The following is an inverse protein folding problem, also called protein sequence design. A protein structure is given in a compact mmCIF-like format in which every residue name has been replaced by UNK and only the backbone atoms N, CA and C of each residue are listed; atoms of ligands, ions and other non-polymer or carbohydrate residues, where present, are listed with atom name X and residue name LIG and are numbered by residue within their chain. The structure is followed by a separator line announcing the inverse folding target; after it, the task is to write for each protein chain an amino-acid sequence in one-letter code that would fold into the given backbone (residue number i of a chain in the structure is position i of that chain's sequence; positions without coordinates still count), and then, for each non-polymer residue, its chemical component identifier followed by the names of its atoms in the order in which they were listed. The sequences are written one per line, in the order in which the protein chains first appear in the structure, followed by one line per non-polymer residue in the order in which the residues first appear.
data_IF_835386363186
#
_entry.id   IF_835386363186
#
_cell.length_a   1.000
_cell.length_b   1.000
_cell.length_c   1.000
_cell.angle_alpha   90.00
_cell.angle_beta   90.00
_cell.angle_gamma   90.00
#
_symmetry.space_group_name_H-M   'P 1'
#
loop_
_entity.id
_entity.type
_entity.pdbx_description
1 polymer ?
#
# COMPACT_ATOMS: atom_id res chain seq x y z
N UNK A 1 -5.36 -13.16 0.11
CA UNK A 1 -6.18 -13.81 -1.23
C UNK A 1 -6.81 -13.04 -1.27
N UNK A 2 -6.76 -12.79 -3.18
CA UNK A 2 -7.21 -11.22 -3.41
C UNK A 2 -8.63 -11.99 -4.28
N UNK A 3 -9.74 -11.73 -3.31
CA UNK A 3 -11.17 -12.19 -3.67
C UNK A 3 -11.57 -11.57 -4.86
N UNK A 4 -10.74 -10.09 -5.23
CA UNK A 4 -11.55 -9.26 -6.12
C UNK A 4 -11.01 -9.61 -7.70
N UNK A 5 -9.74 -10.48 -7.48
CA UNK A 5 -9.16 -10.85 -8.78
C UNK A 5 -9.74 -11.33 -9.99
N UNK A 6 -11.22 -12.21 -9.75
CA UNK A 6 -11.88 -12.70 -10.77
C UNK A 6 -12.81 -11.35 -11.50
N UNK A 7 -13.55 -10.28 -10.54
CA UNK A 7 -14.43 -9.27 -10.81
C UNK A 7 -13.72 -8.06 -12.07
N UNK A 8 -12.32 -8.08 -11.44
CA UNK A 8 -11.33 -6.92 -12.71
C UNK A 8 -11.33 -7.99 -13.78
N UNK A 9 -10.86 -9.33 -14.19
CA UNK A 9 -10.67 -10.06 -15.34
C UNK A 9 -12.10 -10.21 -15.96
N UNK A 10 -13.32 -9.85 -15.55
CA UNK A 10 -14.15 -10.18 -15.77
C UNK A 10 -14.82 -8.70 -16.55
N UNK A 11 -14.42 -7.77 -15.62
CA UNK A 11 -15.01 -6.40 -16.06
C UNK A 11 -13.90 -6.16 -17.42
N UNK A 12 -12.57 -6.68 -17.68
CA UNK A 12 -11.72 -6.39 -18.55
C UNK A 12 -12.21 -6.50 -19.82
N UNK A 13 -12.98 -7.96 -19.49
CA UNK A 13 -12.91 -9.19 -20.95
C UNK A 13 -14.41 -8.80 -21.13
N UNK A 14 -15.51 -8.16 -20.41
CA UNK A 14 -16.95 -7.61 -20.94
C UNK A 14 -16.62 -5.99 -22.18
N UNK A 15 -15.61 -5.83 -21.61
CA UNK A 15 -14.90 -4.20 -22.62
C UNK A 15 -14.60 -4.15 -23.28
N UNK A 16 -13.38 -5.51 -23.60
CA UNK A 16 -13.09 -6.01 -24.59
C UNK A 16 -14.36 -6.16 -25.86
N UNK A 17 -15.08 -7.09 -25.61
CA UNK A 17 -16.00 -7.76 -25.93
C UNK A 17 -17.34 -6.83 -26.49
N UNK A 18 -17.36 -5.66 -25.31
CA UNK A 18 -17.92 -4.98 -25.96
C UNK A 18 -17.54 -3.80 -27.08
N UNK A 19 -15.85 -3.28 -27.10
CA UNK A 19 -15.23 -2.47 -28.23
C UNK A 19 -15.75 -3.63 -29.09
N UNK A 20 -15.05 -4.82 -29.20
CA UNK A 20 -15.36 -5.86 -30.38
C UNK A 20 -16.43 -5.81 -31.38
N UNK A 21 -17.88 -5.85 -30.28
CA UNK A 21 -19.12 -5.93 -31.17
C UNK A 21 -19.44 -4.18 -31.66
N UNK A 22 -19.02 -2.53 -31.33
CA UNK A 22 -18.95 -1.60 -31.88
C UNK A 22 -18.02 -1.89 -33.03
N UNK A 23 -16.80 -2.44 -33.42
CA UNK A 23 -16.29 -2.42 -33.88
C UNK A 23 -16.71 -3.06 -35.33
N UNK A 24 -17.09 -4.52 -34.93
CA UNK A 24 -17.88 -4.97 -36.30
C UNK A 24 -19.42 -4.47 -36.66
N UNK A 25 -20.13 -4.05 -35.74
CA UNK A 25 -21.07 -3.22 -36.14
C UNK A 25 -20.85 -1.71 -37.06
N UNK A 26 -19.59 -1.06 -36.90
CA UNK A 26 -19.00 -0.18 -37.09
C UNK A 26 -18.82 -0.53 -38.95
N UNK A 27 -18.06 -1.90 -39.11
CA UNK A 27 -17.50 -2.30 -40.47
C UNK A 27 -18.55 -3.00 -41.03
N UNK A 28 -19.60 -3.02 -40.39
CA UNK A 28 -21.04 -3.68 -40.93
C UNK A 28 -21.40 -2.71 -41.69
N UNK A 29 -21.99 -1.56 -41.16
CA UNK A 29 -22.71 -0.48 -41.71
C UNK A 29 -21.53 0.27 -42.69
N UNK A 30 -20.37 0.60 -43.02
CA UNK A 30 -19.46 0.85 -43.57
C UNK A 30 -19.41 -0.13 -45.06
N UNK A 31 -19.50 -1.58 -44.55
CA UNK A 31 -19.30 -2.33 -45.73
C UNK A 31 -20.72 -2.80 -46.98
N UNK A 32 -22.02 -2.39 -45.68
CA UNK A 32 -23.23 -1.76 -46.66
C UNK A 32 -23.11 -1.28 -47.60
N UNK A 33 -22.66 0.59 -46.80
CA UNK A 33 -22.38 1.59 -48.02
C UNK A 33 -21.98 1.36 -48.94
N UNK A 34 -20.69 0.55 -48.97
CA UNK A 34 -19.63 0.32 -49.94
C UNK A 34 -20.34 -1.15 -51.14
N UNK A 35 -20.83 -2.11 -50.47
CA UNK A 35 -21.40 -2.60 -51.24
C UNK A 35 -22.87 -2.55 -52.12
N UNK A 36 -23.36 -1.56 -51.56
CA UNK A 36 -24.42 -1.51 -52.09
C UNK A 36 -25.22 -0.44 -52.34
N UNK A 37 -24.49 0.74 -53.80
CA UNK A 37 -24.25 1.80 -53.85
C UNK A 37 -26.26 2.21 -54.14
N UNK A 38 -26.89 1.70 -54.55
CA UNK A 38 -28.11 1.77 -54.17
C UNK A 38 -29.56 2.13 -53.03
N UNK A 39 -28.43 1.64 -52.25
CA UNK A 39 -28.78 1.67 -50.79
C UNK A 39 -28.29 3.36 -50.35
N UNK A 40 -27.09 3.35 -51.00
CA UNK A 40 -26.26 4.99 -50.46
C UNK A 40 -26.90 6.09 -51.44
N UNK A 41 -27.21 5.82 -52.32
CA UNK A 41 -28.32 6.72 -52.97
C UNK A 41 -29.73 6.93 -52.35
N UNK A 42 -30.66 6.14 -52.60
CA UNK A 42 -31.58 5.90 -51.87
C UNK A 42 -31.73 6.81 -50.32
N UNK A 43 -30.48 6.62 -49.65
CA UNK A 43 -30.30 7.36 -48.28
C UNK A 43 -30.87 8.52 -47.95
N UNK A 44 -30.42 9.34 -49.08
CA UNK A 44 -30.21 10.87 -49.47
C UNK A 44 -31.72 11.13 -50.21
N UNK A 45 -32.40 10.50 -50.77
CA UNK A 45 -33.94 10.56 -51.12
C UNK A 45 -35.04 10.36 -50.50
N UNK A 46 -34.37 9.33 -49.58
CA UNK A 46 -36.05 8.82 -48.98
C UNK A 46 -35.91 8.66 -47.00
N UNK A 47 -36.71 9.25 -46.40
CA UNK A 47 -36.65 9.50 -45.30
C UNK A 47 -36.57 7.51 -44.47
N UNK A 48 -37.38 7.25 -45.44
CA UNK A 48 -37.83 5.55 -45.08
C UNK A 48 -36.15 4.38 -44.72
N UNK A 49 -35.10 5.11 -45.24
CA UNK A 49 -34.00 4.49 -45.35
C UNK A 49 -32.59 5.26 -44.46
N UNK A 50 -33.10 6.50 -44.72
CA UNK A 50 -32.19 7.86 -43.57
C UNK A 50 -32.63 7.35 -42.08
N UNK A 51 -33.51 7.34 -41.45
CA UNK A 51 -34.08 6.77 -40.50
C UNK A 51 -33.33 6.06 -39.46
N UNK A 52 -33.36 4.71 -40.32
CA UNK A 52 -32.75 3.98 -39.42
C UNK A 52 -31.62 3.67 -39.52
N UNK A 53 -30.83 4.51 -40.57
CA UNK A 53 -29.64 4.44 -40.90
C UNK A 53 -28.52 5.39 -39.84
N UNK A 54 -29.59 6.44 -39.58
CA UNK A 54 -29.43 7.56 -38.45
C UNK A 54 -29.69 7.38 -36.64
N UNK A 55 -30.34 6.23 -37.12
CA UNK A 55 -30.42 5.14 -35.56
C UNK A 55 -29.37 4.40 -35.40
N UNK A 56 -29.09 3.58 -36.43
CA UNK A 56 -27.71 2.98 -36.50
C UNK A 56 -26.33 3.70 -35.62
N UNK A 57 -26.11 4.85 -36.49
CA UNK A 57 -24.81 5.77 -36.30
C UNK A 57 -25.24 6.19 -34.54
N UNK A 58 -25.92 6.92 -34.50
CA UNK A 58 -26.38 7.13 -33.19
C UNK A 58 -26.64 6.05 -31.78
N UNK A 59 -26.91 4.95 -32.56
CA UNK A 59 -26.12 3.78 -31.33
C UNK A 59 -24.79 3.60 -31.11
N UNK A 60 -24.41 3.60 -32.66
CA UNK A 60 -22.59 3.55 -32.20
C UNK A 60 -22.16 4.48 -31.27
N UNK A 61 -21.99 5.89 -31.61
CA UNK A 61 -22.08 7.10 -30.87
C UNK A 61 -22.00 6.90 -29.72
N UNK A 62 -23.36 6.51 -29.31
CA UNK A 62 -23.79 6.28 -27.65
C UNK A 62 -22.98 5.13 -26.61
N UNK A 63 -22.95 3.92 -27.84
CA UNK A 63 -22.32 2.75 -27.04
C UNK A 63 -20.73 3.37 -26.76
N UNK A 64 -19.93 3.97 -27.56
CA UNK A 64 -18.74 4.63 -27.96
C UNK A 64 -18.67 5.44 -26.57
N UNK A 65 -19.33 6.38 -26.91
CA UNK A 65 -19.42 7.56 -25.49
C UNK A 65 -19.77 6.70 -23.80
N UNK A 66 -20.49 5.86 -24.04
CA UNK A 66 -20.62 5.26 -23.00
C UNK A 66 -19.49 4.11 -22.50
N UNK A 67 -18.70 3.62 -23.14
CA UNK A 67 -17.46 3.32 -23.01
C UNK A 67 -16.66 4.23 -22.43
N UNK A 68 -16.56 5.19 -22.93
CA UNK A 68 -15.20 6.38 -22.32
C UNK A 68 -15.68 6.38 -20.82
N UNK A 69 -16.89 7.12 -20.84
CA UNK A 69 -17.60 7.21 -19.62
C UNK A 69 -16.80 6.16 -18.18
N UNK A 70 -17.49 4.94 -19.03
CA UNK A 70 -17.91 3.91 -17.53
C UNK A 70 -16.31 3.37 -17.79
N UNK A 71 -15.27 3.60 -18.46
CA UNK A 71 -13.52 3.32 -18.19
C UNK A 71 -13.05 4.75 -17.46
N UNK A 72 -13.56 5.71 -17.27
CA UNK A 72 -13.34 7.17 -17.03
C UNK A 72 -13.29 6.71 -15.46
N UNK A 73 -15.07 6.17 -15.00
CA UNK A 73 -15.38 5.78 -14.08
C UNK A 73 -15.16 5.03 -13.55
N UNK A 74 -14.82 3.96 -14.02
CA UNK A 74 -14.02 2.60 -13.45
C UNK A 74 -12.40 3.25 -13.00
N UNK A 75 -11.50 3.76 -13.69
CA UNK A 75 -10.04 4.39 -13.30
C UNK A 75 -10.36 5.17 -11.76
N UNK A 76 -11.34 6.19 -11.89
CA UNK A 76 -11.63 6.69 -10.72
C UNK A 76 -11.85 6.28 -9.57
N UNK A 77 -12.69 4.93 -9.36
CA UNK A 77 -12.87 4.17 -8.49
C UNK A 77 -11.94 3.78 -7.88
N UNK A 78 -11.13 2.70 -8.88
CA UNK A 78 -10.00 2.02 -9.05
C UNK A 78 -8.82 2.90 -8.19
N UNK A 79 -8.41 4.27 -8.19
CA UNK A 79 -7.80 5.22 -8.14
C UNK A 79 -8.04 5.73 -6.34
N UNK A 80 -9.22 5.72 -6.48
CA UNK A 80 -9.86 6.61 -4.95
C UNK A 80 -9.82 5.22 -4.17
N UNK A 81 -9.94 3.88 -4.60
CA UNK A 81 -9.86 2.51 -3.33
C UNK A 81 -8.54 2.24 -3.50
N UNK A 82 -7.50 2.75 -4.29
CA UNK A 82 -6.35 2.29 -3.96
C UNK A 82 -5.38 3.41 -2.94
N UNK A 83 -5.80 4.85 -3.20
CA UNK A 83 -5.59 6.13 -1.86
C UNK A 83 -5.91 5.68 -0.45
N UNK A 84 -7.26 5.27 -0.44
CA UNK A 84 -8.11 4.51 0.05
C UNK A 84 -7.30 3.45 1.32
N UNK A 85 -6.58 2.82 0.87
CA UNK A 85 -5.88 1.50 1.17
C UNK A 85 -4.86 2.22 1.33
N UNK A 86 -3.95 3.00 1.09
CA UNK A 86 -2.57 4.01 1.52
C UNK A 86 -2.81 4.27 2.53
N UNK A 87 -4.03 5.12 2.89
CA UNK A 87 -4.04 6.00 3.92
C UNK A 87 -4.65 4.93 5.16
N UNK A 88 -5.07 3.77 4.52
CA UNK A 88 -4.95 3.12 5.64
C UNK A 88 -4.57 1.89 6.06
N UNK A 89 -3.13 2.04 5.56
CA UNK A 89 -2.03 1.11 6.29
C UNK A 89 -0.88 2.27 6.44
N UNK A 90 -0.91 3.59 6.13
CA UNK A 90 0.10 4.34 6.56
C UNK A 90 -0.41 5.17 8.03
N UNK A 91 0.60 5.46 8.33
CA UNK A 91 0.29 6.56 9.78
C UNK A 91 0.39 7.85 8.76
N UNK A 92 -0.80 9.25 9.39
CA UNK A 92 -0.83 10.16 8.45
C UNK A 92 0.06 11.37 9.39
N UNK A 93 0.80 10.98 10.24
CA UNK A 93 1.90 12.10 11.02
C UNK A 93 3.05 11.74 10.56
N UNK A 94 3.05 10.56 10.25
CA UNK A 94 4.60 10.09 10.08
C UNK A 94 5.11 9.68 8.56
N UNK A 95 4.06 9.22 7.86
CA UNK A 95 3.98 8.52 6.40
C UNK A 95 4.65 7.26 6.80
N UNK A 96 5.19 6.52 7.74
CA UNK A 96 5.95 4.98 8.20
C UNK A 96 4.80 4.48 8.10
N UNK A 97 4.75 2.77 7.60
CA UNK A 97 3.82 1.84 7.82
C UNK A 97 2.79 1.94 9.47
N UNK A 98 1.55 2.04 9.10
CA UNK A 98 0.84 2.10 10.83
C UNK A 98 0.93 0.92 11.32
N UNK A 99 -0.01 0.79 12.32
CA UNK A 99 -0.38 -0.30 13.65
C UNK A 99 -1.08 -1.55 12.72
N UNK A 100 -1.87 -1.05 11.54
CA UNK A 100 -2.62 -1.91 10.75
C UNK A 100 -1.89 -2.77 9.88
N UNK A 101 -0.62 -2.24 9.34
CA UNK A 101 0.60 -2.69 9.01
C UNK A 101 1.07 -3.65 9.19
N UNK A 102 1.50 -3.17 10.61
CA UNK A 102 2.19 -4.52 11.80
C UNK A 102 1.43 -5.30 12.03
N UNK A 103 -0.04 -5.19 12.20
CA UNK A 103 -0.88 -6.68 12.32
C UNK A 103 -1.11 -7.39 11.20
N UNK A 104 -0.75 -6.92 9.81
CA UNK A 104 -0.68 -7.63 8.41
C UNK A 104 0.53 -8.20 8.56
N UNK A 105 1.83 -7.94 8.93
CA UNK A 105 2.86 -8.71 9.03
C UNK A 105 2.63 -9.72 10.47
N UNK A 106 2.38 -9.51 11.43
CA UNK A 106 1.11 -10.55 12.59
C UNK A 106 0.66 -11.62 11.79
N UNK A 107 -0.23 -11.38 10.61
CA UNK A 107 -0.85 -12.20 10.41
C UNK A 107 -0.06 -13.08 8.98
N UNK A 108 0.56 -12.56 8.35
CA UNK A 108 1.55 -13.25 7.25
C UNK A 108 2.30 -14.57 7.74
N UNK A 109 3.00 -13.90 8.87
CA UNK A 109 4.05 -14.75 9.69
C UNK A 109 3.13 -15.97 10.67
N UNK A 110 1.44 -15.68 11.00
CA UNK A 110 0.72 -16.27 11.47
C UNK A 110 0.43 -17.85 11.10
N UNK A 111 0.70 -17.98 10.22
CA UNK A 111 0.37 -19.45 8.79
C UNK A 111 1.11 -20.32 9.52
N UNK A 112 0.70 -21.88 9.76
CA UNK A 112 1.13 -23.28 9.97
C UNK A 112 2.04 -23.42 9.41
N UNK A 113 2.37 -23.34 7.52
CA UNK A 113 3.01 -23.55 6.73
C UNK A 113 4.34 -22.24 6.75
N UNK A 114 4.32 -20.76 7.22
CA UNK A 114 5.23 -20.08 7.16
C UNK A 114 7.03 -20.17 8.55
N UNK A 115 7.94 -20.69 7.86
CA UNK A 115 9.02 -21.02 8.33
C UNK A 115 9.43 -19.57 9.06
N UNK A 116 10.07 -19.92 9.80
CA UNK A 116 10.31 -18.62 10.93
C UNK A 116 11.44 -18.62 11.79
N UNK A 117 12.45 -20.03 11.16
CA UNK A 117 13.53 -20.19 11.91
C UNK A 117 14.33 -19.07 12.19
N UNK A 118 14.54 -18.46 10.80
CA UNK A 118 15.55 -16.99 10.77
C UNK A 118 14.64 -16.06 10.88
N UNK A 119 13.66 -15.59 11.70
CA UNK A 119 13.30 -14.20 12.22
C UNK A 119 13.79 -13.63 13.23
N UNK A 120 13.64 -12.44 12.84
CA UNK A 120 14.23 -11.50 14.60
C UNK A 120 13.16 -10.67 14.60
N UNK A 121 12.58 -10.09 15.62
CA UNK A 121 11.71 -9.10 15.59
C UNK A 121 12.37 -8.07 16.69
N UNK A 122 12.44 -6.38 16.45
CA UNK A 122 12.79 -5.51 17.62
C UNK A 122 11.26 -4.91 17.83
N UNK A 123 11.53 -4.48 18.59
CA UNK A 123 10.80 -3.11 19.51
C UNK A 123 11.52 -2.14 19.80
N UNK A 124 10.75 -0.90 19.61
CA UNK A 124 11.71 0.31 19.38
C UNK A 124 10.75 1.31 20.38
N UNK A 125 11.26 1.84 21.24
CA UNK A 125 10.61 3.27 21.85
C UNK A 125 11.06 4.46 21.93
N UNK A 126 10.70 5.64 21.79
CA UNK A 126 10.78 7.02 21.99
C UNK A 126 10.92 7.06 23.25
N UNK A 127 11.84 7.28 24.25
CA UNK A 127 11.57 7.48 25.60
C UNK A 127 11.61 8.65 26.08
N UNK A 128 12.43 9.58 25.54
CA UNK A 128 11.94 11.16 25.76
C UNK A 128 10.59 11.63 25.29
N UNK A 129 9.76 11.34 24.27
CA UNK A 129 8.48 11.65 23.80
C UNK A 129 7.85 12.70 24.75
N UNK A 130 7.43 11.56 25.39
CA UNK A 130 6.51 12.63 26.82
C UNK A 130 6.86 13.54 27.63
N UNK A 131 8.47 13.45 27.67
CA UNK A 131 8.65 14.95 28.31
C UNK A 131 9.50 15.90 27.89
N UNK A 132 8.92 15.75 26.22
CA UNK A 132 9.33 16.68 25.02
C UNK A 132 7.64 17.31 24.84
N UNK A 133 7.18 16.43 24.74
CA UNK A 133 5.73 17.09 25.07
C UNK A 133 4.97 18.16 25.83
N UNK A 134 5.94 17.82 27.34
CA UNK A 134 5.60 18.54 28.35
C UNK A 134 6.65 19.81 28.43
N UNK A 135 7.51 19.60 28.32
CA UNK A 135 8.39 20.62 28.22
C UNK A 135 8.30 22.05 26.78
N UNK A 136 8.28 21.22 25.66
CA UNK A 136 8.04 21.75 24.20
C UNK A 136 6.85 21.98 23.58
N UNK A 137 5.73 21.00 23.88
CA UNK A 137 4.43 21.14 23.50
C UNK A 137 4.11 19.95 22.43
N UNK A 138 3.30 19.71 21.54
CA UNK A 138 2.85 18.86 20.83
C UNK A 138 3.19 18.62 19.55
N UNK A 139 3.87 20.04 19.41
CA UNK A 139 4.35 20.06 18.04
C UNK A 139 5.54 19.65 17.69
N UNK A 140 6.62 19.90 18.94
CA UNK A 140 7.59 19.26 18.91
C UNK A 140 7.92 18.02 19.32
N UNK A 141 7.14 17.20 19.69
CA UNK A 141 6.37 15.94 19.96
C UNK A 141 6.28 15.25 18.77
N UNK A 142 5.39 15.84 17.70
CA UNK A 142 5.15 15.43 16.58
C UNK A 142 6.19 15.21 15.75
N UNK A 143 7.54 16.63 15.93
CA UNK A 143 8.25 16.44 14.98
C UNK A 143 9.63 15.22 15.18
N UNK A 144 9.68 15.10 16.61
CA UNK A 144 10.55 14.25 16.92
C UNK A 144 9.97 12.67 16.22
N UNK A 145 8.59 12.33 16.37
CA UNK A 145 8.32 11.04 15.64
C UNK A 145 8.68 10.98 14.06
N UNK A 146 8.11 12.04 13.66
CA UNK A 146 8.73 12.60 11.95
C UNK A 146 9.79 12.03 11.64
N UNK A 147 10.77 12.92 12.67
CA UNK A 147 12.31 12.48 12.24
C UNK A 147 12.57 11.41 12.56
N UNK A 148 12.41 11.18 13.88
CA UNK A 148 13.01 9.42 13.68
C UNK A 148 12.31 8.45 13.06
N UNK A 149 11.08 8.39 12.33
CA UNK A 149 10.66 7.63 11.21
C UNK A 149 11.68 7.80 10.11
N UNK A 150 11.98 9.23 9.46
CA UNK A 150 12.71 9.34 8.78
C UNK A 150 13.79 8.63 8.95
N UNK A 151 14.64 8.85 9.91
CA UNK A 151 16.12 7.96 9.86
C UNK A 151 15.88 6.33 10.31
N UNK A 152 14.59 6.05 11.16
CA UNK A 152 14.33 4.81 10.84
C UNK A 152 13.77 3.91 9.80
N UNK A 153 12.84 4.61 8.61
CA UNK A 153 12.70 4.24 7.49
C UNK A 153 13.99 4.12 6.43
N UNK A 154 14.88 4.99 6.34
CA UNK A 154 16.55 5.42 5.70
C UNK A 154 17.00 3.96 6.37
N UNK A 155 17.58 3.70 7.30
CA UNK A 155 17.60 2.61 7.85
C UNK A 155 16.95 1.25 7.98
N UNK A 156 16.37 1.43 7.64
CA UNK A 156 14.92 -0.12 7.67
C UNK A 156 15.16 -0.67 6.38
N UNK A 157 14.62 0.22 5.61
CA UNK A 157 14.88 0.17 4.05
C UNK A 157 15.68 -1.02 3.15
N UNK A 158 17.02 -1.65 3.83
CA UNK A 158 18.16 -2.50 3.53
C UNK A 158 17.82 -3.52 4.76
N UNK A 159 16.98 -3.49 5.28
CA UNK A 159 17.20 -4.75 6.57
C UNK A 159 15.83 -5.76 6.63
N UNK A 160 14.46 -4.53 6.57
CA UNK A 160 13.07 -5.50 6.37
C UNK A 160 11.93 -4.68 6.65
N UNK A 161 11.24 -5.54 7.57
CA UNK A 161 9.70 -4.32 7.65
C UNK A 161 9.91 -3.51 8.62
N UNK A 162 9.70 -2.02 8.88
CA UNK A 162 9.75 -0.94 9.81
C UNK A 162 7.90 -0.49 10.08
N UNK A 163 7.68 -0.35 11.07
CA UNK A 163 6.48 0.34 11.25
C UNK A 163 6.33 0.69 12.66
N UNK A 164 5.22 2.04 12.30
CA UNK A 164 5.08 2.59 13.86
C UNK A 164 3.68 1.50 14.19
N UNK A 165 3.66 0.95 15.43
CA UNK A 165 2.95 0.07 15.80
C UNK A 165 2.00 1.26 17.24
N UNK A 166 1.91 2.14 17.04
CA UNK A 166 1.34 3.72 18.30
C UNK A 166 1.88 3.92 18.78
N UNK A 167 1.31 5.27 19.25
CA UNK A 167 2.09 6.35 20.05
C UNK A 167 3.88 6.17 19.51
N UNK A 168 4.05 6.15 20.73
CA UNK A 168 6.44 5.87 20.44
C UNK A 168 6.86 5.09 20.14
N UNK A 169 5.88 4.03 19.71
CA UNK A 169 6.49 2.05 20.17
C UNK A 169 6.83 2.08 17.90
N UNK A 170 7.55 1.37 17.69
CA UNK A 170 8.04 0.80 16.54
C UNK A 170 8.20 -0.59 16.36
N UNK A 171 7.99 -1.35 15.18
CA UNK A 171 8.33 -2.48 14.74
C UNK A 171 9.22 -2.59 13.90
N UNK A 172 10.21 -3.71 13.80
CA UNK A 172 10.79 -4.33 13.15
C UNK A 172 11.02 -5.79 13.01
N UNK A 173 10.61 -6.07 12.13
CA UNK A 173 11.06 -7.38 11.41
C UNK A 173 12.07 -7.64 10.33
N UNK A 174 12.74 -8.81 11.06
CA UNK A 174 13.83 -9.28 9.54
C UNK A 174 14.08 -10.33 9.29
N UNK A 175 13.78 -11.20 7.55
CA UNK A 175 13.99 -12.40 7.43
C UNK A 175 15.35 -12.60 7.29
N UNK A 176 15.95 -14.12 7.73
CA UNK A 176 16.73 -14.64 7.51
C UNK A 176 18.20 -13.72 8.02
N UNK A 177 17.75 -13.38 9.95
CA UNK A 177 18.46 -12.15 10.43
C UNK A 177 19.19 -13.36 11.14
N UNK A 178 20.27 -12.88 11.40
CA UNK A 178 21.64 -13.11 12.31
C UNK A 178 21.98 -12.27 13.16
N UNK A 179 22.20 -12.74 14.15
CA UNK A 179 23.09 -11.92 15.25
C UNK A 179 23.43 -10.62 14.40
N UNK A 180 24.54 -10.81 13.81
CA UNK A 180 25.38 -9.67 13.01
C UNK A 180 24.60 -8.97 12.12
N UNK A 181 23.47 -9.06 11.71
CA UNK A 181 22.58 -8.44 10.89
C UNK A 181 21.75 -7.34 12.09
N UNK A 182 21.40 -7.91 13.02
CA UNK A 182 20.90 -7.33 14.25
C UNK A 182 21.96 -5.91 14.55
N UNK A 183 22.86 -6.64 15.01
CA UNK A 183 23.91 -5.81 15.27
C UNK A 183 24.11 -4.26 14.65
N UNK A 184 24.26 -4.91 13.26
CA UNK A 184 24.47 -3.70 12.15
C UNK A 184 23.40 -2.61 12.23
N UNK A 185 22.06 -3.41 12.19
CA UNK A 185 21.31 -2.54 11.89
C UNK A 185 21.09 -1.02 12.75
N UNK A 186 20.95 -1.95 14.82
CA UNK A 186 21.39 -0.81 15.91
C UNK A 186 22.63 0.11 15.96
N UNK A 187 23.42 -0.07 14.97
CA UNK A 187 24.79 0.31 15.02
C UNK A 187 24.66 1.50 14.15
N UNK A 188 24.08 1.14 12.73
CA UNK A 188 23.71 2.44 11.67
C UNK A 188 22.36 3.14 12.43
N UNK A 189 21.29 2.59 12.95
CA UNK A 189 20.58 3.94 13.81
C UNK A 189 21.11 4.87 14.38
N UNK A 190 21.72 4.07 15.96
CA UNK A 190 22.91 4.73 17.00
C UNK A 190 23.47 5.63 16.00
N UNK A 191 24.20 5.73 14.96
CA UNK A 191 25.03 6.48 14.17
C UNK A 191 24.38 7.65 13.82
N UNK A 192 23.61 7.13 13.52
CA UNK A 192 22.37 8.63 12.74
C UNK A 192 21.45 9.28 13.61
N UNK A 193 21.03 8.58 14.32
CA UNK A 193 20.41 9.36 15.57
C UNK A 193 21.64 10.07 16.36
N UNK A 194 22.86 9.91 17.06
CA UNK A 194 23.89 10.56 17.21
C UNK A 194 24.19 11.97 16.49
N UNK A 195 24.22 11.77 15.02
CA UNK A 195 24.03 12.63 14.15
C UNK A 195 23.25 13.98 13.76
N UNK A 196 22.36 13.31 14.25
CA UNK A 196 20.76 13.94 14.48
C UNK A 196 21.10 14.72 15.25
N UNK A 197 21.24 13.65 16.93
CA UNK A 197 20.93 14.55 17.96
C UNK A 197 22.07 16.21 18.01
N UNK A 198 23.43 15.72 17.40
CA UNK A 198 24.29 16.95 17.40
C UNK A 198 24.33 18.52 16.95
N UNK A 199 22.60 18.49 16.14
CA UNK A 199 22.38 19.25 15.10
C UNK A 199 21.02 19.96 15.52
N UNK A 200 20.10 18.75 16.42
CA UNK A 200 18.89 19.06 17.54
C UNK A 200 18.92 19.25 18.40
N UNK A 201 20.06 20.48 18.79
CA UNK A 201 20.20 20.58 20.65
C UNK A 201 19.57 21.03 21.22
N UNK A 202 18.20 21.17 20.72
CA UNK A 202 16.38 21.63 21.47
C UNK A 202 15.83 20.36 21.71
N UNK A 203 15.61 19.46 20.80
CA UNK A 203 15.08 18.43 20.88
C UNK A 203 15.52 16.99 20.38
N UNK A 204 16.74 16.72 21.17
CA UNK A 204 17.21 15.23 21.23
C UNK A 204 15.84 13.94 20.56
N UNK A 205 16.41 12.65 20.31
CA UNK A 205 15.84 11.41 20.11
C UNK A 205 16.69 10.78 21.11
N UNK A 206 15.89 10.40 21.93
CA UNK A 206 16.32 9.08 22.58
C UNK A 206 15.66 8.10 22.73
N UNK A 207 16.08 6.32 22.57
CA UNK A 207 15.15 5.84 22.67
C UNK A 207 15.84 4.47 23.10
N UNK A 208 14.76 3.42 23.47
CA UNK A 208 14.92 2.17 24.30
C UNK A 208 14.42 0.89 22.93
N UNK A 209 15.43 0.15 22.89
CA UNK A 209 15.02 -0.69 22.46
C UNK A 209 15.35 -2.27 23.16
N UNK A 210 14.77 -3.61 22.32
CA UNK A 210 14.68 -4.81 22.84
C UNK A 210 14.49 -5.70 21.53
N UNK A 211 16.04 -6.88 21.26
CA UNK A 211 15.23 -7.87 20.11
C UNK A 211 15.39 -9.25 20.60
N UNK A 212 14.41 -9.86 19.77
CA UNK A 212 14.22 -11.37 19.94
C UNK A 212 14.98 -11.83 18.17
N UNK A 213 15.91 -12.76 18.55
CA UNK A 213 16.19 -13.73 17.41
C UNK A 213 15.65 -15.10 17.64
N UNK A 214 14.62 -15.40 16.60
CA UNK A 214 14.28 -16.99 16.51
C UNK A 214 15.38 -17.67 16.82
N UNK A 215 16.64 -17.74 16.38
CA UNK A 215 17.30 -18.91 16.70
C UNK A 215 18.11 -18.88 18.03
N UNK A 216 18.15 -18.24 18.87
CA UNK A 216 17.73 -17.89 20.04
C UNK A 216 16.81 -18.33 20.69
N UNK A 217 15.44 -18.50 20.53
CA UNK A 217 14.11 -18.27 21.16
C UNK A 217 13.53 -19.80 21.03
N UNK A 218 13.64 -20.59 19.51
CA UNK A 218 13.68 -21.73 19.08
C UNK A 218 11.86 -21.51 19.16
N UNK A 219 11.33 -20.66 18.95
CA UNK A 219 10.11 -20.65 18.65
C UNK A 219 8.88 -21.15 17.88
N UNK A 220 8.23 -21.88 18.53
CA UNK A 220 7.12 -22.44 16.82
C UNK A 220 6.34 -21.23 16.28
N UNK A 221 5.85 -20.24 16.71
CA UNK A 221 5.14 -19.20 16.60
C UNK A 221 5.45 -17.93 16.55
N UNK A 222 5.18 -17.06 15.47
CA UNK A 222 5.43 -15.82 15.26
C UNK A 222 5.43 -15.02 16.61
N UNK A 223 4.39 -15.03 17.36
CA UNK A 223 3.48 -14.21 18.32
C UNK A 223 4.25 -14.53 20.10
N UNK A 224 5.48 -15.35 19.56
CA UNK A 224 6.06 -15.73 20.32
C UNK A 224 7.31 -15.14 20.95
N UNK A 225 7.68 -15.02 19.40
CA UNK A 225 8.76 -13.88 19.34
C UNK A 225 8.65 -12.37 19.31
N UNK A 226 7.84 -11.78 19.80
CA UNK A 226 6.49 -10.66 19.74
C UNK A 226 6.49 -10.39 21.33
N UNK A 227 6.00 -11.82 21.48
CA UNK A 227 5.93 -11.73 22.89
C UNK A 227 7.05 -11.50 24.33
N UNK A 228 7.80 -12.43 23.25
CA UNK A 228 9.19 -12.06 24.00
C UNK A 228 9.89 -10.76 23.89
N UNK A 229 9.99 -9.76 22.80
CA UNK A 229 10.09 -8.93 22.55
C UNK A 229 9.82 -7.82 23.47
N UNK A 230 8.61 -7.80 23.30
CA UNK A 230 7.50 -6.85 24.42
C UNK A 230 8.28 -6.54 26.35
N UNK A 231 8.01 -8.54 26.20
CA UNK A 231 8.50 -8.62 27.54
C UNK A 231 9.85 -8.12 27.83
N UNK A 232 10.36 -8.44 27.26
CA UNK A 232 11.75 -7.90 27.61
C UNK A 232 12.02 -6.29 27.59
N UNK A 233 11.02 -5.56 26.83
CA UNK A 233 11.77 -3.97 26.79
C UNK A 233 10.36 -3.88 27.95
N UNK A 234 9.39 -4.02 28.28
CA UNK A 234 8.38 -3.47 29.29
C UNK A 234 8.55 -4.14 31.17
N UNK A 235 9.51 -5.30 30.87
CA UNK A 235 9.66 -5.68 32.21
C UNK A 235 11.24 -5.32 32.76
N UNK A 236 12.09 -4.75 31.71
CA UNK A 236 13.65 -4.37 32.22
C UNK A 236 13.35 -3.45 33.32
N UNK A 237 12.15 -2.47 33.60
CA UNK A 237 12.15 -1.46 34.64
C UNK A 237 11.44 -1.99 36.28
N UNK A 238 11.52 -3.67 36.48
CA UNK A 238 11.52 -3.83 37.94
C UNK A 238 12.85 -4.82 38.45
#
# INVERSE_FOLDING_TARGET
MNKYKPIFKNYQLTKFLQIGFSLILLVLDILLMVLYPDYRNKLSENPLYFIPQLIVILFIIGNLLFLVVDLTAFGKAVQERDTLKHAAYVDELTGMPNRLSCDLVFQMYGGESVKIDHVACALITISNLSATNIALGRDAGDQILIDFCNILEEVGDDYGFVGRNGGNEFLLVIENCTRKHMESFFKQLDTRLKRYNVLALNNPIEINYKYVLNDDLHADRFSAIITAAYNQLHNADF
#
